data_IF_317929923834
#
_entry.id   IF_317929923834
#
_cell.length_a   1.000
_cell.length_b   1.000
_cell.length_c   1.000
_cell.angle_alpha   90.00
_cell.angle_beta   90.00
_cell.angle_gamma   90.00
#
_symmetry.space_group_name_H-M   'P 1'
#
loop_
_entity.id
_entity.type
_entity.pdbx_description
1 polymer ?
#
# COMPACT_ATOMS: atom_id res chain seq x y z
N UNK A 1 -0.19 -11.94 25.35
CA UNK A 1 -0.65 -10.63 25.87
C UNK A 1 0.27 -10.12 25.66
N UNK A 2 0.37 -9.00 24.77
CA UNK A 2 1.69 -8.16 24.41
C UNK A 2 1.77 -6.91 25.05
N UNK A 3 2.65 -7.33 25.55
CA UNK A 3 2.70 -5.20 26.40
C UNK A 3 3.31 -4.72 25.29
N UNK A 4 1.80 -3.64 25.31
CA UNK A 4 2.28 -2.22 24.38
C UNK A 4 2.79 -1.25 25.33
N UNK A 5 3.75 -1.78 26.67
CA UNK A 5 4.27 -0.29 27.46
C UNK A 5 5.12 0.87 26.44
N UNK A 6 5.47 0.50 25.51
CA UNK A 6 5.83 1.16 24.71
C UNK A 6 5.54 2.37 24.18
N UNK A 7 3.79 2.08 23.95
CA UNK A 7 3.30 3.15 23.57
C UNK A 7 3.06 4.02 24.09
N UNK A 8 3.27 4.07 25.21
CA UNK A 8 3.12 5.38 26.66
C UNK A 8 4.17 6.53 26.21
N UNK A 9 5.08 6.19 25.58
CA UNK A 9 5.83 7.25 25.65
C UNK A 9 6.47 7.77 24.28
N UNK A 10 5.30 7.66 23.21
CA UNK A 10 5.31 8.39 22.16
C UNK A 10 4.50 9.46 21.82
N UNK A 11 3.67 9.78 22.64
CA UNK A 11 2.77 10.57 22.83
C UNK A 11 3.05 12.04 23.85
N UNK A 12 3.64 13.22 23.03
CA UNK A 12 4.17 14.21 23.84
C UNK A 12 3.09 14.65 25.32
N UNK A 13 1.63 13.79 25.35
CA UNK A 13 0.99 14.04 26.25
C UNK A 13 0.66 12.84 27.40
N UNK A 14 1.49 12.17 28.29
CA UNK A 14 1.18 10.72 29.37
C UNK A 14 -0.09 11.35 29.76
N UNK A 15 -1.07 11.02 29.00
CA UNK A 15 -2.17 10.79 29.42
C UNK A 15 -2.08 8.78 30.68
N UNK A 16 -2.28 9.18 31.64
CA UNK A 16 -2.24 8.39 32.29
C UNK A 16 -3.80 7.42 32.00
N UNK A 17 -3.63 5.89 32.23
CA UNK A 17 -4.78 5.22 31.81
C UNK A 17 -6.23 5.69 32.73
N UNK A 18 -6.30 6.25 33.99
CA UNK A 18 -6.72 6.78 34.72
C UNK A 18 -7.62 8.04 33.89
N UNK A 19 -6.53 8.92 33.21
CA UNK A 19 -7.24 10.51 32.47
C UNK A 19 -7.68 9.22 31.12
N UNK A 20 -7.64 8.92 30.21
CA UNK A 20 -8.42 7.84 29.53
C UNK A 20 -9.34 7.47 30.19
N UNK A 21 -9.90 7.02 30.86
CA UNK A 21 -11.00 6.40 31.46
C UNK A 21 -11.84 7.43 32.03
N UNK A 22 -11.20 9.00 32.62
CA UNK A 22 -11.89 10.14 32.70
C UNK A 22 -12.35 10.62 31.40
N UNK A 23 -11.51 10.73 30.48
CA UNK A 23 -12.18 11.17 29.12
C UNK A 23 -13.22 10.15 28.38
N UNK A 24 -12.95 8.98 28.79
CA UNK A 24 -13.98 8.17 28.36
C UNK A 24 -15.50 8.54 28.75
N UNK A 25 -15.38 8.50 29.96
CA UNK A 25 -16.04 8.83 30.99
C UNK A 25 -16.89 10.23 30.59
N UNK A 26 -16.05 11.31 30.46
CA UNK A 26 -16.65 12.47 30.17
C UNK A 26 -17.35 12.49 28.24
N UNK A 27 -16.75 11.55 27.78
CA UNK A 27 -17.59 11.58 26.69
C UNK A 27 -18.96 11.09 26.48
N UNK A 28 -19.45 9.80 27.58
CA UNK A 28 -20.87 9.27 27.79
C UNK A 28 -21.52 10.60 28.43
N UNK A 29 -21.48 11.50 29.11
CA UNK A 29 -22.20 12.61 29.23
C UNK A 29 -22.68 13.53 27.87
N UNK A 30 -22.13 12.92 26.69
CA UNK A 30 -22.59 13.62 25.58
C UNK A 30 -23.29 12.22 24.50
N UNK A 31 -23.87 11.18 25.31
CA UNK A 31 -24.53 10.31 24.68
C UNK A 31 -25.91 10.64 25.36
N UNK A 32 -26.85 10.56 23.99
CA UNK A 32 -28.17 10.32 24.23
C UNK A 32 -28.55 9.30 25.99
N UNK A 33 -30.06 9.01 26.31
CA UNK A 33 -30.45 8.20 27.13
C UNK A 33 -29.91 6.99 26.87
N UNK A 34 -29.69 6.89 25.59
CA UNK A 34 -30.31 5.58 25.30
C UNK A 34 -28.72 4.56 24.46
N UNK A 35 -27.76 5.60 25.12
CA UNK A 35 -26.44 5.48 24.47
C UNK A 35 -25.51 6.09 23.42
N UNK A 36 -26.88 6.49 22.35
CA UNK A 36 -26.02 6.72 21.01
C UNK A 36 -26.00 8.08 20.92
N UNK A 37 -25.05 8.61 20.46
CA UNK A 37 -24.36 9.85 19.96
C UNK A 37 -25.74 10.54 19.69
N UNK A 38 -25.52 12.10 19.98
CA UNK A 38 -26.96 12.82 19.21
C UNK A 38 -26.58 13.36 18.25
N UNK A 39 -27.76 13.06 17.23
CA UNK A 39 -27.89 13.24 16.23
C UNK A 39 -26.50 14.04 15.55
N UNK A 40 -25.59 13.21 14.55
CA UNK A 40 -25.02 13.99 13.48
C UNK A 40 -25.86 13.09 12.39
N UNK A 41 -26.42 13.99 11.97
CA UNK A 41 -26.69 13.65 10.30
C UNK A 41 -27.30 11.92 9.90
N UNK A 42 -28.42 11.26 10.05
CA UNK A 42 -28.02 10.10 9.90
C UNK A 42 -27.63 9.35 8.52
N UNK A 43 -28.05 9.77 7.85
CA UNK A 43 -27.59 10.18 6.72
C UNK A 43 -25.96 9.84 6.15
N UNK A 44 -25.27 10.81 7.36
CA UNK A 44 -23.48 10.37 7.38
C UNK A 44 -23.29 8.85 8.47
N UNK A 45 -24.36 8.62 8.60
CA UNK A 45 -24.52 7.00 9.71
C UNK A 45 -24.57 5.48 8.71
N UNK A 46 -24.72 6.12 7.71
CA UNK A 46 -25.05 4.94 6.23
C UNK A 46 -23.77 3.90 6.59
N UNK A 47 -22.64 4.44 7.17
CA UNK A 47 -21.10 3.49 7.56
C UNK A 47 -21.72 2.45 8.64
N UNK A 48 -22.99 2.70 9.49
CA UNK A 48 -23.32 1.69 10.65
C UNK A 48 -24.36 0.95 10.62
N UNK A 49 -24.58 1.13 9.63
CA UNK A 49 -25.56 0.00 8.86
C UNK A 49 -24.77 -1.36 8.05
N UNK A 50 -23.94 -0.99 7.32
CA UNK A 50 -23.34 -1.71 6.37
C UNK A 50 -22.86 -2.85 7.33
N UNK A 51 -22.53 -4.01 6.70
CA UNK A 51 -22.59 -5.52 7.19
C UNK A 51 -21.11 -5.52 6.59
N UNK A 52 -20.38 -6.12 7.29
CA UNK A 52 -19.20 -6.82 7.36
C UNK A 52 -18.77 -8.01 7.05
N UNK A 53 -18.44 -8.97 6.33
CA UNK A 53 -17.84 -10.22 5.91
C UNK A 53 -16.54 -10.25 5.51
N UNK A 54 -15.84 -10.94 7.12
CA UNK A 54 -14.38 -10.98 6.81
C UNK A 54 -13.77 -9.81 6.58
N UNK A 55 -14.03 -8.98 7.14
CA UNK A 55 -13.40 -7.58 6.58
C UNK A 55 -13.65 -6.82 5.38
N UNK A 56 -15.00 -7.29 4.79
CA UNK A 56 -15.19 -7.02 3.42
C UNK A 56 -16.68 -6.62 3.73
N UNK A 57 -17.02 -5.14 3.17
CA UNK A 57 -18.39 -4.52 3.16
C UNK A 57 -19.37 -4.94 2.24
N UNK A 58 -20.47 -5.00 2.51
CA UNK A 58 -21.68 -5.76 1.48
C UNK A 58 -21.53 -4.58 0.76
N UNK A 59 -21.64 -3.22 1.66
CA UNK A 59 -21.68 -1.82 0.68
C UNK A 59 -20.54 -1.09 1.10
N UNK A 60 -20.09 -0.33 0.31
CA UNK A 60 -18.98 0.97 0.19
C UNK A 60 -19.72 2.17 1.45
N UNK A 61 -18.59 2.67 1.98
CA UNK A 61 -18.51 3.58 2.86
C UNK A 61 -18.28 4.68 2.55
N UNK A 62 -18.87 6.03 2.93
CA UNK A 62 -19.25 7.26 2.38
C UNK A 62 -18.77 8.14 3.66
N UNK A 63 -17.27 8.48 3.46
CA UNK A 63 -16.74 8.88 4.83
C UNK A 63 -16.13 10.18 4.30
N UNK A 64 -16.65 11.62 5.25
CA UNK A 64 -15.95 12.42 4.75
C UNK A 64 -14.75 13.02 5.37
N UNK A 65 -13.81 13.39 4.40
CA UNK A 65 -12.47 13.99 4.55
C UNK A 65 -11.98 15.27 4.75
N UNK A 66 -12.70 16.08 5.98
CA UNK A 66 -12.30 17.48 5.44
C UNK A 66 -13.38 17.75 4.37
N UNK A 67 -13.04 19.01 4.06
CA UNK A 67 -14.28 19.89 3.39
C UNK A 67 -14.19 19.85 1.68
N UNK A 68 -13.06 18.70 1.25
CA UNK A 68 -12.48 18.69 -0.04
C UNK A 68 -12.29 17.68 -0.46
N UNK A 69 -12.25 16.34 0.08
CA UNK A 69 -12.34 15.09 0.09
C UNK A 69 -13.26 13.93 0.62
N UNK A 70 -13.33 12.94 0.37
CA UNK A 70 -14.40 11.87 0.15
C UNK A 70 -13.43 10.69 0.28
N UNK A 71 -14.03 9.84 1.49
CA UNK A 71 -12.89 8.75 1.70
C UNK A 71 -14.19 7.74 1.11
N UNK A 72 -13.67 6.35 0.06
CA UNK A 72 -14.64 5.71 -0.06
C UNK A 72 -14.40 4.08 0.60
N UNK A 73 -14.79 3.56 1.41
CA UNK A 73 -13.66 2.13 2.19
C UNK A 73 -14.83 0.98 1.44
N UNK A 74 -14.06 -0.25 1.14
CA UNK A 74 -14.50 -1.21 0.42
C UNK A 74 -14.49 -2.30 1.68
N UNK A 75 -13.82 -1.90 2.58
CA UNK A 75 -13.40 -3.12 4.00
C UNK A 75 -12.20 -2.63 4.81
N UNK A 76 -11.83 -3.71 5.73
CA UNK A 76 -10.88 -3.21 6.35
C UNK A 76 -9.74 -4.03 6.62
N UNK A 77 -9.45 -4.82 5.53
CA UNK A 77 -8.40 -5.77 5.49
C UNK A 77 -7.75 -5.35 4.19
N UNK A 78 -6.46 -5.75 4.29
CA UNK A 78 -5.55 -5.87 3.04
C UNK A 78 -5.99 -6.99 1.57
N UNK A 79 -6.69 -6.82 0.76
CA UNK A 79 -7.12 -7.81 -0.24
C UNK A 79 -7.02 -6.99 -1.66
N UNK A 80 -6.81 -7.96 -2.08
CA UNK A 80 -6.34 -7.48 -4.16
C UNK A 80 -7.65 -7.56 -4.78
N UNK A 81 -8.65 -8.20 -4.28
CA UNK A 81 -10.18 -8.33 -4.88
C UNK A 81 -10.35 -6.50 -4.10
N UNK A 82 -10.27 -6.29 -3.01
CA UNK A 82 -11.27 -4.96 -2.94
C UNK A 82 -9.80 -3.41 -3.27
N UNK A 83 -8.59 -3.79 -3.92
CA UNK A 83 -8.02 -3.12 -4.28
C UNK A 83 -8.46 -2.74 -5.80
N UNK A 84 -8.87 -4.04 -6.57
CA UNK A 84 -9.56 -4.29 -7.50
C UNK A 84 -10.68 -3.14 -7.97
N UNK A 85 -11.70 -3.29 -6.85
CA UNK A 85 -12.69 -2.44 -6.76
C UNK A 85 -12.51 -1.41 -6.74
N UNK A 86 -11.54 -0.60 -6.14
CA UNK A 86 -11.00 0.84 -5.88
C UNK A 86 -10.91 0.91 -7.28
N UNK A 87 -9.69 0.65 -8.06
CA UNK A 87 -9.29 1.02 -9.23
C UNK A 87 -9.89 0.97 -10.44
N UNK A 88 -11.20 0.21 -10.54
CA UNK A 88 -12.19 -0.38 -11.14
C UNK A 88 -13.05 0.98 -10.90
N UNK A 89 -13.48 1.63 -9.40
CA UNK A 89 -14.16 2.23 -9.44
C UNK A 89 -13.47 3.87 -9.76
N UNK A 90 -12.13 4.11 -9.79
CA UNK A 90 -11.36 5.53 -9.92
C UNK A 90 -11.74 5.43 -11.28
N UNK A 91 -11.37 4.51 -11.82
CA UNK A 91 -11.26 4.12 -13.88
C UNK A 91 -12.71 4.56 -14.26
N UNK A 92 -13.55 4.17 -13.69
CA UNK A 92 -15.10 4.55 -13.83
C UNK A 92 -15.77 6.23 -13.48
N UNK A 93 -15.14 6.40 -12.47
CA UNK A 93 -15.51 8.26 -11.89
C UNK A 93 -14.44 8.97 -13.04
N UNK A 94 -13.27 8.82 -13.11
CA UNK A 94 -11.83 9.42 -14.32
C UNK A 94 -13.14 9.40 -15.84
N UNK A 95 -13.70 8.46 -16.09
CA UNK A 95 -14.67 8.33 -17.35
C UNK A 95 -15.73 9.12 -17.37
N UNK A 96 -16.66 9.03 -16.48
CA UNK A 96 -18.26 9.60 -16.06
C UNK A 96 -17.74 11.71 -16.16
N UNK A 97 -16.24 11.45 -15.87
CA UNK A 97 -15.97 13.45 -15.73
C UNK A 97 -17.21 13.93 -15.19
N UNK A 98 -17.50 13.78 -13.54
CA UNK A 98 -18.04 14.61 -12.96
C UNK A 98 -17.60 15.77 -12.68
N UNK A 99 -18.61 16.72 -12.65
CA UNK A 99 -18.01 18.04 -12.70
C UNK A 99 -17.65 18.21 -10.98
N UNK A 100 -16.88 19.46 -10.96
CA UNK A 100 -15.60 19.41 -9.72
C UNK A 100 -14.99 18.32 -9.16
N UNK A 101 -15.09 16.94 -9.18
CA UNK A 101 -14.25 15.99 -9.45
C UNK A 101 -13.14 16.25 -10.09
N UNK A 102 -11.86 16.42 -9.39
CA UNK A 102 -10.64 16.43 -9.79
C UNK A 102 -9.74 15.22 -9.70
N UNK A 103 -9.73 14.51 -9.03
CA UNK A 103 -8.84 13.15 -9.08
C UNK A 103 -9.01 12.28 -7.75
N UNK A 104 -8.73 10.91 -8.03
CA UNK A 104 -9.14 9.95 -7.52
C UNK A 104 -7.66 9.00 -7.29
N UNK A 105 -7.68 8.92 -5.65
CA UNK A 105 -6.39 7.95 -5.08
C UNK A 105 -6.79 6.69 -4.87
N UNK A 106 -6.88 5.57 -5.09
CA UNK A 106 -7.02 4.17 -4.94
C UNK A 106 -5.63 4.14 -3.89
N UNK A 107 -6.51 2.92 -2.87
CA UNK A 107 -5.31 2.20 -2.09
C UNK A 107 -6.16 0.69 -2.14
N UNK A 108 -5.51 0.27 -0.84
CA UNK A 108 -5.72 -1.31 -0.40
C UNK A 108 -6.83 -1.50 -0.45
N UNK A 109 -7.45 -0.55 0.24
CA UNK A 109 -8.91 -1.70 0.49
C UNK A 109 -10.18 0.18 0.51
N UNK A 110 -9.98 1.24 -0.32
CA UNK A 110 -10.22 2.18 -0.18
C UNK A 110 -9.98 3.50 -1.31
N UNK A 111 -10.49 4.11 -0.93
CA UNK A 111 -9.80 5.36 -2.55
C UNK A 111 -10.68 6.73 -1.65
N UNK A 112 -10.05 7.81 -1.84
CA UNK A 112 -9.97 9.20 -1.49
C UNK A 112 -10.70 10.17 -3.27
N UNK A 113 -11.45 10.63 -3.30
CA UNK A 113 -12.10 11.38 -4.13
C UNK A 113 -11.82 12.42 -4.19
N UNK A 114 -10.56 13.84 -4.33
CA UNK A 114 -10.50 14.98 -4.41
C UNK A 114 -11.63 16.25 -5.25
N UNK A 115 -12.26 16.68 -4.53
CA UNK A 115 -13.85 17.42 -5.37
C UNK A 115 -13.87 18.62 -4.91
N UNK A 116 -14.25 19.71 -5.51
CA UNK A 116 -15.05 20.34 -4.96
C UNK A 116 -16.15 21.26 -4.90
N UNK A 117 -16.05 22.01 -3.67
CA UNK A 117 -17.56 21.39 -2.65
C UNK A 117 -18.34 22.75 -3.66
N UNK A 118 -18.06 23.94 -3.85
CA UNK A 118 -18.54 24.46 -4.76
C UNK A 118 -19.01 24.66 -5.74
N UNK A 119 -18.48 23.38 -6.45
CA UNK A 119 -19.41 22.80 -7.84
C UNK A 119 -19.84 21.49 -7.47
N UNK A 120 -19.63 21.12 -6.39
CA UNK A 120 -21.13 19.51 -6.27
C UNK A 120 -20.65 19.56 -4.51
N UNK A 121 -21.94 19.62 -3.78
CA UNK A 121 -22.51 18.93 -2.67
C UNK A 121 -21.88 17.88 -2.33
N UNK A 122 -21.30 17.73 -1.20
CA UNK A 122 -20.96 16.34 -0.96
C UNK A 122 -22.59 15.13 -0.82
N UNK A 123 -23.56 15.70 -0.87
CA UNK A 123 -24.67 14.87 -0.59
C UNK A 123 -24.70 14.01 -2.64
N UNK A 124 -24.74 15.16 -3.09
CA UNK A 124 -24.95 15.05 -4.69
C UNK A 124 -23.56 13.86 -5.22
N UNK A 125 -22.77 14.27 -4.76
CA UNK A 125 -21.40 13.67 -5.20
C UNK A 125 -21.73 12.15 -4.72
N UNK A 126 -22.11 12.18 -3.21
CA UNK A 126 -22.54 10.37 -3.39
C UNK A 126 -23.21 10.09 -3.88
N UNK A 127 -24.52 10.71 -4.37
CA UNK A 127 -25.07 10.00 -5.19
C UNK A 127 -24.94 9.68 -6.55
N UNK A 128 -24.33 10.31 -6.83
CA UNK A 128 -23.46 9.85 -8.11
C UNK A 128 -22.33 8.75 -7.98
N UNK A 129 -21.91 8.73 -7.16
CA UNK A 129 -20.82 7.79 -6.78
C UNK A 129 -21.02 5.97 -6.56
N UNK A 130 -22.45 6.72 -5.99
CA UNK A 130 -23.69 5.28 -5.93
C UNK A 130 -23.92 4.47 -6.93
N UNK A 131 -24.51 5.34 -7.92
CA UNK A 131 -24.66 5.50 -9.15
C UNK A 131 -23.26 4.23 -9.88
N UNK A 132 -22.57 4.87 -9.74
CA UNK A 132 -21.44 4.05 -10.42
C UNK A 132 -20.89 2.90 -9.88
N UNK A 133 -20.80 3.06 -8.36
CA UNK A 133 -21.00 1.48 -7.62
C UNK A 133 -21.46 0.70 -8.24
N UNK A 134 -23.00 0.89 -8.40
CA UNK A 134 -23.72 -0.04 -8.48
C UNK A 134 -23.50 -0.94 -10.38
N UNK A 135 -23.51 0.47 -11.16
CA UNK A 135 -22.57 -0.22 -12.44
C UNK A 135 -21.44 -1.30 -12.34
N UNK A 136 -20.47 -0.55 -11.37
CA UNK A 136 -19.39 -1.89 -11.33
C UNK A 136 -19.35 -2.97 -10.98
N UNK A 137 -20.75 -3.26 -9.95
CA UNK A 137 -20.78 -4.55 -9.44
C UNK A 137 -21.61 -5.53 -10.29
N UNK A 138 -21.96 -4.51 -11.65
CA UNK A 138 -22.68 -5.41 -12.42
C UNK A 138 -21.70 -6.13 -13.86
N UNK A 139 -20.30 -5.90 -13.57
CA UNK A 139 -19.22 -5.74 -14.90
C UNK A 139 -18.02 -6.92 -13.98
N UNK A 140 -18.57 -8.05 -14.00
CA UNK A 140 -17.06 -8.96 -13.50
C UNK A 140 -15.97 -9.38 -14.72
N UNK A 141 -16.05 -8.52 -15.84
CA UNK A 141 -15.10 -8.90 -16.66
C UNK A 141 -13.87 -7.65 -16.67
N UNK A 142 -14.10 -6.96 -15.42
CA UNK A 142 -12.52 -5.72 -15.71
C UNK A 142 -11.61 -6.19 -16.14
N UNK A 143 -11.06 -5.48 -16.89
CA UNK A 143 -9.64 -5.17 -17.57
C UNK A 143 -9.05 -4.09 -17.57
N UNK A 144 -7.63 -4.28 -16.73
CA UNK A 144 -6.70 -3.14 -16.37
C UNK A 144 -5.98 -3.52 -17.28
N UNK A 145 -5.21 -1.92 -17.84
CA UNK A 145 -3.94 -1.72 -18.36
C UNK A 145 -2.93 -1.73 -17.38
N UNK A 146 -2.08 -2.76 -17.38
CA UNK A 146 -0.76 -2.90 -16.39
C UNK A 146 0.37 -3.26 -16.54
N UNK A 147 0.99 -2.27 -16.64
CA UNK A 147 2.65 -2.21 -17.05
C UNK A 147 3.40 -3.50 -15.84
N UNK A 148 4.31 -3.89 -16.71
CA UNK A 148 5.30 -4.93 -15.87
C UNK A 148 6.59 -4.94 -16.06
N UNK A 149 7.21 -4.33 -14.83
CA UNK A 149 8.54 -4.15 -14.49
C UNK A 149 9.07 -4.56 -14.13
N UNK A 150 10.34 -5.42 -14.97
CA UNK A 150 11.58 -6.45 -13.86
C UNK A 150 12.48 -5.33 -13.54
N UNK A 151 12.40 -5.40 -11.89
CA UNK A 151 13.75 -4.37 -10.97
C UNK A 151 14.90 -5.35 -10.72
N UNK A 152 16.17 -5.47 -11.06
CA UNK A 152 17.07 -5.90 -10.79
C UNK A 152 17.47 -5.77 -9.26
N UNK A 153 17.27 -6.52 -8.62
CA UNK A 153 17.60 -6.34 -6.92
C UNK A 153 18.34 -7.41 -6.57
N UNK A 154 19.63 -6.65 -5.92
CA UNK A 154 20.24 -7.23 -5.15
C UNK A 154 19.53 -7.61 -3.90
N UNK A 155 19.78 -8.69 -3.14
CA UNK A 155 19.38 -9.03 -1.33
C UNK A 155 20.49 -9.42 -1.05
N UNK A 156 19.77 -9.07 0.38
CA UNK A 156 20.88 -8.99 1.45
C UNK A 156 22.25 -8.20 1.62
N UNK A 157 22.10 -7.20 0.87
CA UNK A 157 23.29 -6.23 0.54
C UNK A 157 23.67 -5.12 1.68
N UNK A 158 24.99 -5.10 1.03
CA UNK A 158 25.58 -4.10 2.31
C UNK A 158 25.32 -3.05 2.12
N UNK A 159 24.73 -2.33 2.24
CA UNK A 159 24.19 -0.67 2.72
C UNK A 159 22.51 -0.81 3.52
N UNK A 160 21.90 -2.16 3.18
CA UNK A 160 20.92 -2.22 4.22
C UNK A 160 21.37 -2.91 5.66
N UNK A 161 22.00 -4.01 4.89
CA UNK A 161 22.90 -4.11 6.25
C UNK A 161 23.55 -3.36 7.34
N UNK A 162 24.11 -2.10 6.75
CA UNK A 162 24.90 -0.97 7.16
C UNK A 162 23.48 -0.31 7.89
N UNK A 163 22.44 0.14 7.24
CA UNK A 163 21.17 0.50 8.21
C UNK A 163 20.30 -0.25 9.19
N UNK A 164 20.61 -1.41 9.11
CA UNK A 164 19.97 -2.13 10.23
C UNK A 164 20.98 -2.23 11.34
N UNK A 165 22.50 -2.41 11.57
CA UNK A 165 23.44 -2.30 12.01
C UNK A 165 23.46 -0.92 12.79
N UNK A 166 23.68 0.29 11.82
CA UNK A 166 23.05 1.59 12.32
C UNK A 166 22.03 1.53 13.35
N UNK A 167 20.88 1.26 13.40
CA UNK A 167 19.20 1.39 13.94
C UNK A 167 20.04 0.42 15.35
N UNK A 168 20.16 -1.01 15.34
CA UNK A 168 20.42 -1.80 16.31
C UNK A 168 21.12 -1.19 17.28
N UNK A 169 22.67 -0.17 16.96
CA UNK A 169 23.64 0.33 18.00
C UNK A 169 22.92 1.58 18.38
N UNK A 170 21.86 1.92 17.88
CA UNK A 170 21.58 3.85 18.23
C UNK A 170 20.15 3.74 19.02
N UNK A 171 19.45 2.95 19.14
CA UNK A 171 18.03 2.86 18.48
C UNK A 171 17.45 1.63 19.24
N UNK A 172 17.37 0.41 18.81
CA UNK A 172 16.86 -0.70 19.58
C UNK A 172 17.24 -2.21 19.12
N UNK A 173 17.52 -2.48 19.96
CA UNK A 173 18.35 -4.30 19.86
C UNK A 173 17.03 -4.61 19.13
N UNK A 174 17.54 -5.86 17.91
CA UNK A 174 16.64 -6.55 17.36
C UNK A 174 17.87 -7.72 16.54
N UNK A 175 16.71 -8.64 15.93
CA UNK A 175 17.76 -9.86 15.13
C UNK A 175 17.59 -8.41 13.74
N UNK A 176 18.59 -9.15 12.64
CA UNK A 176 18.54 -8.44 11.37
C UNK A 176 16.93 -8.78 10.69
N UNK A 177 16.98 -7.72 9.81
CA UNK A 177 15.68 -7.70 9.33
C UNK A 177 15.21 -9.27 8.28
N UNK A 178 16.05 -9.88 7.46
CA UNK A 178 16.04 -11.33 6.20
C UNK A 178 15.91 -12.29 7.16
N UNK A 179 16.99 -12.34 8.47
CA UNK A 179 16.56 -13.62 9.57
C UNK A 179 14.82 -13.38 10.52
N UNK A 180 14.50 -12.36 10.51
CA UNK A 180 13.10 -12.07 11.61
C UNK A 180 12.23 -12.27 10.60
N UNK A 181 12.58 -11.83 9.27
CA UNK A 181 11.16 -12.77 8.42
C UNK A 181 11.23 -13.83 8.10
N UNK A 182 12.26 -14.47 7.76
CA UNK A 182 12.67 -15.99 7.75
C UNK A 182 12.04 -16.72 8.84
N UNK A 183 12.31 -16.50 10.43
CA UNK A 183 10.95 -17.17 11.41
C UNK A 183 10.08 -16.73 11.72
N UNK A 184 9.31 -15.66 11.12
CA UNK A 184 8.01 -15.37 12.00
C UNK A 184 7.18 -15.43 10.04
N UNK A 185 7.81 -16.22 9.11
CA UNK A 185 6.94 -16.47 8.46
C UNK A 185 7.41 -18.27 8.28
N UNK A 186 8.11 -19.08 9.04
CA UNK A 186 7.97 -19.97 9.37
C UNK A 186 9.28 -20.90 8.01
N UNK A 187 10.05 -19.90 7.39
CA UNK A 187 10.87 -20.25 6.27
C UNK A 187 12.11 -21.36 6.61
N UNK A 188 12.70 -21.78 5.85
CA UNK A 188 14.03 -22.53 5.91
C UNK A 188 14.82 -21.61 6.08
N UNK A 189 15.33 -21.14 5.56
CA UNK A 189 16.44 -19.63 5.68
C UNK A 189 16.19 -18.78 4.69
N UNK A 190 16.93 -18.10 4.62
CA UNK A 190 17.10 -16.62 3.69
C UNK A 190 17.39 -16.82 2.25
N UNK A 191 17.85 -17.92 1.79
CA UNK A 191 17.29 -18.38 0.53
C UNK A 191 16.04 -18.71 -0.22
N UNK A 192 15.38 -19.38 0.85
CA UNK A 192 13.86 -19.23 0.94
C UNK A 192 13.26 -18.36 0.64
N UNK A 193 13.54 -17.52 1.70
CA UNK A 193 12.96 -16.07 1.96
C UNK A 193 12.90 -15.29 0.03
N UNK A 194 14.25 -15.63 -0.57
CA UNK A 194 14.46 -14.53 -1.68
C UNK A 194 13.59 -15.32 -2.99
N UNK A 195 13.97 -16.62 -2.91
CA UNK A 195 13.12 -16.96 -3.60
C UNK A 195 11.18 -16.90 -3.69
N UNK A 196 10.85 -17.00 -2.32
CA UNK A 196 9.34 -16.74 -2.51
C UNK A 196 9.21 -15.49 -2.50
N UNK A 197 10.24 -14.49 -2.16
CA UNK A 197 10.09 -12.62 -2.39
C UNK A 197 9.57 -12.55 -3.98
N UNK A 198 11.46 -13.04 -4.76
CA UNK A 198 10.99 -12.81 -5.92
C UNK A 198 10.28 -13.84 -7.21
N UNK A 199 9.56 -14.89 -6.36
CA UNK A 199 8.79 -16.05 -6.52
C UNK A 199 7.60 -15.23 -7.62
N UNK A 200 7.08 -13.78 -7.37
CA UNK A 200 5.65 -13.90 -8.05
C UNK A 200 5.87 -12.41 -8.66
N UNK A 201 4.98 -11.88 -8.94
CA UNK A 201 4.64 -10.56 -9.45
C UNK A 201 4.15 -9.55 -8.43
N UNK A 202 4.23 -8.60 -8.28
CA UNK A 202 3.24 -7.38 -7.28
C UNK A 202 2.71 -6.75 -7.72
N UNK A 203 1.45 -6.73 -7.62
CA UNK A 203 0.39 -5.01 -7.70
C UNK A 203 0.85 -3.95 -6.88
N UNK A 204 0.70 -2.86 -7.91
CA UNK A 204 1.05 -1.67 -7.46
C UNK A 204 -0.64 -1.40 -6.67
N UNK A 205 -0.90 -1.58 -5.47
CA UNK A 205 -2.19 -0.97 -4.77
C UNK A 205 -2.10 0.17 -4.73
N UNK A 206 -1.32 1.08 -4.32
CA UNK A 206 -1.16 2.42 -4.51
C UNK A 206 0.07 3.09 -4.32
N UNK A 207 0.23 4.58 -4.25
CA UNK A 207 1.42 5.33 -3.91
C UNK A 207 0.95 6.48 -2.82
N UNK A 208 2.00 6.43 -1.88
CA UNK A 208 2.18 7.08 -0.58
C UNK A 208 3.37 7.80 -0.04
N UNK A 209 3.22 7.87 1.25
CA UNK A 209 5.01 8.12 2.16
C UNK A 209 5.59 8.88 1.58
N UNK A 210 6.07 8.83 0.03
CA UNK A 210 6.71 9.65 -0.40
C UNK A 210 6.18 9.92 -2.04
N UNK A 211 6.62 10.48 -2.80
CA UNK A 211 6.66 10.40 -4.26
C UNK A 211 7.25 9.35 -5.28
N UNK A 212 6.48 8.44 -5.62
CA UNK A 212 6.95 7.42 -6.41
C UNK A 212 6.82 6.07 -5.84
N UNK A 213 6.94 6.11 -4.18
CA UNK A 213 6.96 4.86 -3.56
C UNK A 213 5.82 4.35 -3.70
N UNK A 214 5.86 3.08 -4.23
CA UNK A 214 4.82 2.07 -4.25
C UNK A 214 4.59 1.26 -3.20
N UNK A 215 3.38 0.98 -2.45
CA UNK A 215 2.64 0.28 -2.02
C UNK A 215 2.46 -1.39 -2.51
N UNK A 216 2.61 -2.63 -2.47
CA UNK A 216 2.56 -3.60 -3.24
C UNK A 216 2.12 -4.73 -2.71
N UNK A 217 1.53 -5.42 -3.55
CA UNK A 217 0.51 -7.19 -3.13
C UNK A 217 0.94 -8.06 -3.64
N UNK A 218 1.79 -9.05 -3.43
CA UNK A 218 2.33 -10.52 -4.47
C UNK A 218 0.95 -10.78 -5.00
N UNK A 219 0.77 -11.12 -6.33
CA UNK A 219 -0.30 -11.82 -7.22
C UNK A 219 -0.27 -13.31 -6.87
N UNK A 220 0.49 -13.82 -6.06
CA UNK A 220 0.74 -15.42 -6.02
C UNK A 220 0.63 -15.44 -4.27
N UNK A 221 -0.55 -15.73 -3.95
CA UNK A 221 -0.61 -15.90 -2.33
C UNK A 221 -0.06 -17.13 -1.63
N UNK A 222 0.44 -17.96 -2.67
CA UNK A 222 1.83 -18.73 -1.56
C UNK A 222 2.90 -18.12 -0.88
N UNK A 223 3.27 -16.82 -2.28
CA UNK A 223 4.53 -15.85 -1.60
C UNK A 223 4.29 -14.83 -1.16
N UNK A 224 2.97 -14.95 0.02
CA UNK A 224 2.80 -13.49 1.19
C UNK A 224 3.43 -14.01 1.92
N UNK A 225 4.16 -13.09 2.37
CA UNK A 225 5.16 -12.43 3.85
C UNK A 225 4.31 -11.64 4.38
N UNK A 226 4.62 -11.98 5.40
CA UNK A 226 4.03 -10.86 6.98
C UNK A 226 5.38 -10.44 7.66
N UNK A 227 5.78 -9.43 8.09
CA UNK A 227 6.53 -8.77 9.32
C UNK A 227 6.30 -7.81 9.51
N UNK A 228 5.90 -7.29 11.11
CA UNK A 228 5.71 -6.15 11.80
C UNK A 228 6.52 -4.83 11.46
N UNK A 229 5.64 -3.41 11.25
CA UNK A 229 6.95 -2.66 11.17
C UNK A 229 8.37 -2.24 12.45
N UNK A 230 9.08 -1.46 11.96
CA UNK A 230 9.61 -1.03 12.96
C UNK A 230 8.89 -0.22 14.22
N UNK A 231 9.17 -0.14 15.18
CA UNK A 231 8.88 0.45 16.43
C UNK A 231 9.52 1.27 17.69
N UNK A 232 10.44 2.03 17.51
CA UNK A 232 10.42 3.12 16.98
C UNK A 232 10.80 3.29 14.68
N UNK A 233 10.65 4.05 14.25
CA UNK A 233 11.53 3.96 12.72
C UNK A 233 12.39 3.95 12.77
N UNK A 234 13.41 3.32 11.97
CA UNK A 234 14.98 3.93 11.47
C UNK A 234 14.81 5.53 10.83
N UNK A 235 15.44 6.33 11.38
CA UNK A 235 16.36 7.58 10.91
C UNK A 235 16.45 7.86 9.63
N UNK A 236 16.87 6.61 8.29
CA UNK A 236 17.23 6.76 7.43
C UNK A 236 17.03 5.18 6.75
N UNK A 237 17.33 5.02 5.58
CA UNK A 237 16.85 3.91 4.86
C UNK A 237 17.87 4.52 3.60
N UNK A 238 18.65 3.18 3.08
CA UNK A 238 19.21 3.69 1.45
C UNK A 238 18.28 3.96 0.76
N UNK A 239 18.40 4.95 -0.49
CA UNK A 239 17.78 4.96 -2.22
C UNK A 239 17.75 4.09 -2.69
N UNK A 240 16.56 3.18 -3.16
CA UNK A 240 16.54 1.81 -4.11
C UNK A 240 16.38 0.88 -2.94
N UNK A 241 15.95 1.07 -1.68
CA UNK A 241 15.98 -0.50 -1.18
C UNK A 241 14.36 -0.88 -1.11
N UNK A 242 14.60 -2.15 -1.59
CA UNK A 242 13.36 -2.96 -1.30
C UNK A 242 13.03 -3.21 0.16
N UNK A 243 11.86 -3.14 0.75
CA UNK A 243 11.75 -3.76 2.06
C UNK A 243 10.25 -3.84 2.17
N UNK A 244 9.94 -4.95 3.24
CA UNK A 244 8.02 -5.14 3.76
C UNK A 244 7.90 -4.71 5.25
N UNK A 245 6.07 -3.91 5.03
CA UNK A 245 5.93 -4.19 6.22
C UNK A 245 4.47 -4.49 6.51
N UNK A 246 3.76 -4.79 7.02
CA UNK A 246 2.52 -6.04 7.07
C UNK A 246 2.76 -7.21 6.00
N UNK A 247 1.90 -6.91 5.13
CA UNK A 247 1.80 -7.98 3.74
C UNK A 247 2.17 -6.90 2.61
N UNK A 248 2.74 -6.03 2.72
CA UNK A 248 3.00 -4.67 1.53
C UNK A 248 4.46 -4.79 1.40
N UNK A 249 4.92 -5.30 0.28
CA UNK A 249 6.56 -4.82 -0.37
C UNK A 249 6.32 -3.45 -0.99
N UNK A 250 7.97 -2.24 -0.37
CA UNK A 250 7.77 -1.19 -1.03
C UNK A 250 9.32 -1.11 -1.58
N UNK A 251 9.17 0.36 -2.50
CA UNK A 251 10.91 0.46 -2.79
C UNK A 251 10.99 1.91 -2.44
N UNK A 252 12.04 2.01 -1.65
CA UNK A 252 12.62 3.67 -1.15
C UNK A 252 12.86 4.31 -2.45
N UNK A 253 12.15 5.08 -3.00
CA UNK A 253 12.81 6.31 -4.14
C UNK A 253 14.07 6.79 -3.57
N UNK A 254 14.27 7.39 -2.66
CA UNK A 254 15.44 8.06 -2.08
C UNK A 254 15.93 8.09 -0.60
N UNK A 255 16.78 8.45 -0.36
CA UNK A 255 17.28 8.58 1.20
C UNK A 255 15.99 8.75 2.43
N UNK A 256 15.60 8.13 3.30
CA UNK A 256 14.30 8.54 3.71
C UNK A 256 13.84 7.62 5.20
N UNK A 257 13.62 8.50 6.27
CA UNK A 257 13.26 7.62 7.44
C UNK A 257 12.55 6.54 6.90
N UNK A 258 11.93 5.16 7.65
CA UNK A 258 11.65 4.45 7.84
C UNK A 258 11.43 2.63 8.48
N UNK A 259 9.98 2.41 8.87
CA UNK A 259 9.75 1.41 9.48
C UNK A 259 9.74 0.02 8.86
N UNK A 260 10.06 0.12 7.48
CA UNK A 260 9.57 -1.53 6.85
C UNK A 260 11.02 -2.28 7.10
N UNK A 261 10.64 -3.31 7.02
CA UNK A 261 11.80 -4.98 7.35
C UNK A 261 12.38 -4.46 6.15
N UNK A 262 13.86 -4.30 6.22
CA UNK A 262 14.82 -3.92 4.51
C UNK A 262 15.46 -5.39 4.17
N UNK A 263 15.67 -5.64 3.05
CA UNK A 263 16.48 -7.03 2.82
C UNK A 263 17.17 -6.93 1.32
N UNK A 264 16.88 -6.23 0.54
CA UNK A 264 17.58 -5.67 -0.74
C UNK A 264 17.00 -4.26 -1.24
N UNK A 265 18.50 -4.06 -2.32
CA UNK A 265 18.50 -3.19 -2.72
C UNK A 265 18.28 -2.88 -4.72
N UNK A 266 17.70 -2.04 -5.13
CA UNK A 266 17.28 -1.68 -6.32
C UNK A 266 18.42 -0.68 -6.85
N UNK A 267 19.30 -0.47 -8.24
CA UNK A 267 19.81 0.65 -8.53
C UNK A 267 19.12 1.57 -9.47
N UNK A 268 18.17 0.98 -9.74
CA UNK A 268 17.05 1.59 -10.91
C UNK A 268 16.15 2.39 -10.13
N UNK A 269 15.85 4.22 -10.57
CA UNK A 269 14.95 4.90 -10.00
C UNK A 269 13.92 4.67 -10.71
N UNK A 270 12.75 4.89 -9.19
CA UNK A 270 11.61 4.89 -9.72
C UNK A 270 10.65 5.77 -8.83
N UNK A 271 11.36 7.35 -8.97
CA UNK A 271 10.95 8.63 -9.20
C UNK A 271 11.95 9.24 -9.51
N UNK A 272 12.05 10.23 -10.55
CA UNK A 272 12.60 11.32 -11.08
C UNK A 272 12.69 12.18 -11.61
N UNK A 273 12.77 13.65 -10.65
CA UNK A 273 12.14 15.24 -10.50
C UNK A 273 12.85 15.92 -12.06
N UNK A 274 13.67 15.51 -12.15
CA UNK A 274 14.21 15.84 -13.21
C UNK A 274 14.29 15.15 -14.77
N UNK A 275 13.36 14.10 -15.24
CA UNK A 275 12.83 13.28 -16.11
C UNK A 275 14.00 13.04 -17.01
N UNK A 276 15.25 12.69 -16.38
CA UNK A 276 16.16 12.14 -17.47
C UNK A 276 15.90 10.94 -18.56
N UNK A 277 14.96 10.21 -17.64
CA UNK A 277 14.62 8.93 -18.58
C UNK A 277 13.03 9.34 -19.28
N UNK A 278 12.97 8.65 -20.45
CA UNK A 278 11.62 8.56 -21.29
C UNK A 278 10.48 8.09 -20.75
N UNK A 279 10.70 6.95 -19.52
CA UNK A 279 9.67 6.74 -18.82
C UNK A 279 9.09 7.42 -17.85
N UNK A 280 9.54 8.44 -17.70
CA UNK A 280 9.19 9.88 -16.72
C UNK A 280 8.85 10.97 -17.62
N UNK A 281 8.83 10.76 -18.91
CA UNK A 281 8.67 11.89 -19.30
C UNK A 281 6.67 12.77 -19.03
N UNK A 282 5.90 11.79 -18.47
CA UNK A 282 4.43 12.50 -18.47
C UNK A 282 4.67 12.57 -16.82
N UNK A 283 5.20 11.88 -16.31
CA UNK A 283 5.07 11.96 -14.48
C UNK A 283 6.56 11.82 -14.03
N UNK A 284 6.63 12.49 -12.35
CA UNK A 284 8.13 12.47 -12.03
C UNK A 284 8.50 11.03 -11.02
N UNK A 285 6.94 10.40 -10.93
CA UNK A 285 6.68 8.89 -10.11
C UNK A 285 6.82 8.23 -11.45
N UNK A 286 7.55 6.36 -11.62
CA UNK A 286 7.07 5.77 -12.34
C UNK A 286 6.26 4.71 -12.37
N UNK A 287 5.53 4.61 -11.04
CA UNK A 287 4.51 3.33 -11.09
C UNK A 287 2.94 4.39 -10.83
N UNK A 288 2.13 3.65 -11.18
CA UNK A 288 0.78 4.20 -10.88
C UNK A 288 0.06 3.01 -10.58
N UNK A 289 -0.98 2.89 -9.79
CA UNK A 289 -1.85 1.90 -9.26
C UNK A 289 -2.16 1.04 -10.64
N UNK A 290 -2.07 -0.14 -10.18
CA UNK A 290 -2.24 -1.37 -11.15
C UNK A 290 -0.97 -1.63 -12.27
N UNK A 291 0.20 -0.85 -11.92
CA UNK A 291 1.30 -1.35 -12.67
C UNK A 291 1.54 -2.84 -11.68
N UNK A 292 2.83 -3.35 -12.51
CA UNK A 292 3.03 -4.80 -11.88
C UNK A 292 5.05 -4.86 -11.61
N UNK A 293 5.20 -5.28 -10.44
CA UNK A 293 6.76 -5.42 -10.56
C UNK A 293 7.24 -6.70 -10.31
N UNK A 294 7.97 -7.14 -11.21
CA UNK A 294 8.79 -7.82 -10.63
C UNK A 294 10.15 -8.10 -10.38
N UNK A 295 10.63 -8.21 -9.08
CA UNK A 295 12.27 -8.59 -8.89
C UNK A 295 12.68 -9.49 -9.04
N UNK A 296 13.99 -9.12 -9.83
CA UNK A 296 14.59 -10.34 -10.46
C UNK A 296 16.34 -9.93 -9.75
N UNK A 297 16.53 -11.18 -8.69
CA UNK A 297 17.76 -11.29 -8.11
C UNK A 297 18.86 -10.92 -8.91
N UNK A 298 19.35 -10.21 -8.69
CA UNK A 298 21.17 -9.63 -9.06
C UNK A 298 22.36 -9.83 -8.56
N UNK A 299 23.36 -10.39 -8.67
CA UNK A 299 24.96 -9.99 -7.92
C UNK A 299 25.28 -8.82 -7.83
N UNK A 300 26.29 -8.60 -7.44
CA UNK A 300 26.65 -6.83 -6.93
C UNK A 300 27.30 -6.52 -8.48
N UNK A 301 28.15 -7.22 -9.17
CA UNK A 301 28.39 -6.94 -10.58
C UNK A 301 27.52 -6.49 -11.75
N UNK A 302 26.41 -6.83 -11.61
CA UNK A 302 25.12 -6.57 -12.54
C UNK A 302 24.56 -5.24 -11.82
N UNK A 303 24.60 -5.82 -10.60
CA UNK A 303 23.97 -3.84 -9.98
C UNK A 303 24.69 -2.70 -10.06
N UNK A 304 26.29 -3.02 -10.05
CA UNK A 304 27.21 -1.74 -10.35
C UNK A 304 27.11 -1.53 -11.85
N UNK A 305 26.80 -2.33 -12.90
CA UNK A 305 26.70 -1.64 -14.42
C UNK A 305 25.63 -1.16 -14.34
N UNK A 306 24.41 -1.41 -13.72
CA UNK A 306 22.85 -0.89 -13.58
C UNK A 306 23.24 0.54 -13.05
N UNK A 307 23.72 0.28 -12.08
CA UNK A 307 24.00 2.20 -11.61
C UNK A 307 25.03 3.33 -12.15
N UNK A 308 26.09 2.21 -12.88
CA UNK A 308 26.28 3.08 -13.67
C UNK A 308 26.17 3.39 -14.95
N UNK A 309 25.42 3.08 -15.81
CA UNK A 309 24.59 3.03 -16.78
C UNK A 309 23.12 4.32 -15.83
N UNK A 310 22.86 3.74 -14.76
CA UNK A 310 21.85 4.77 -14.46
C UNK A 310 22.65 6.81 -14.14
N UNK A 311 23.32 6.41 -13.71
CA UNK A 311 24.12 7.41 -13.39
C UNK A 311 24.92 8.48 -15.20
N UNK A 312 24.94 7.60 -16.24
CA UNK A 312 25.20 8.06 -17.47
C UNK A 312 23.93 8.32 -18.01
N UNK A 313 23.12 8.14 -17.42
CA UNK A 313 21.78 8.70 -18.26
C UNK A 313 21.37 7.31 -19.61
N UNK A 314 21.63 6.32 -19.64
CA UNK A 314 22.04 5.57 -20.47
C UNK A 314 21.30 4.30 -20.31
N UNK A 315 20.10 3.62 -18.76
CA UNK A 315 19.67 2.75 -19.00
C UNK A 315 18.51 2.92 -19.10
N UNK A 316 18.18 1.69 -19.53
CA UNK A 316 16.40 1.46 -20.31
C UNK A 316 15.98 0.37 -19.12
N UNK A 317 14.98 1.08 -19.45
CA UNK A 317 14.04 0.36 -18.39
C UNK A 317 13.59 -1.07 -19.00
N UNK A 318 13.54 -2.35 -18.44
CA UNK A 318 12.59 -3.59 -19.02
C UNK A 318 11.23 -3.42 -18.19
N UNK A 319 10.50 -3.16 -19.47
CA UNK A 319 9.11 -2.60 -19.19
C UNK A 319 8.08 -3.68 -20.24
N UNK A 320 7.29 -4.23 -19.94
CA UNK A 320 6.29 -4.94 -20.81
C UNK A 320 5.08 -3.49 -20.79
N UNK A 321 5.22 -3.00 -21.55
CA UNK A 321 3.88 -2.12 -21.71
C UNK A 321 2.39 -2.82 -22.39
N UNK A 322 1.02 -1.68 -21.45
CA UNK A 322 0.13 -2.30 -22.56
C UNK A 322 0.00 -3.89 -21.79
N UNK A 323 -0.22 -4.20 -21.21
CA UNK A 323 -0.53 -5.73 -20.60
C UNK A 323 -1.62 -6.01 -19.88
N UNK A 324 -2.90 -6.68 -20.45
CA UNK A 324 -4.16 -6.74 -20.67
C UNK A 324 -4.13 -7.37 -19.35
N UNK A 325 -4.51 -6.76 -17.97
CA UNK A 325 -4.77 -7.53 -16.71
C UNK A 325 -5.85 -8.08 -16.71
N UNK A 326 -6.81 -9.10 -16.62
CA UNK A 326 -7.75 -9.80 -16.68
C UNK A 326 -8.09 -9.99 -15.04
N UNK A 327 -8.91 -9.38 -14.39
CA UNK A 327 -8.98 -9.66 -12.69
C UNK A 327 -10.12 -11.21 -12.81
N UNK A 328 -10.62 -11.82 -14.04
CA UNK A 328 -11.44 -12.93 -13.80
C UNK A 328 -10.69 -13.79 -14.34
N UNK A 329 -9.72 -13.73 -15.14
CA UNK A 329 -8.82 -15.00 -15.51
C UNK A 329 -7.74 -14.94 -14.05
N UNK A 330 -7.74 -14.20 -13.06
CA UNK A 330 -6.67 -14.02 -12.23
C UNK A 330 -7.58 -14.97 -10.82
N UNK A 331 -8.76 -14.60 -10.80
CA UNK A 331 -9.50 -15.72 -9.77
C UNK A 331 -9.68 -16.76 -10.12
N UNK A 332 -9.80 -16.90 -11.91
CA UNK A 332 -9.81 -18.22 -12.38
C UNK A 332 -8.39 -18.90 -11.77
N UNK A 333 -7.48 -18.31 -12.06
CA UNK A 333 -6.06 -19.27 -11.72
C UNK A 333 -5.93 -19.17 -10.41
N UNK A 334 -5.92 -18.46 -9.46
CA UNK A 334 -5.89 -18.73 -7.60
C UNK A 334 -6.95 -20.26 -7.59
N UNK A 335 -8.03 -20.26 -8.23
CA UNK A 335 -8.66 -21.37 -8.16
C UNK A 335 -7.86 -22.76 -8.55
N UNK A 336 -7.35 -22.73 -9.17
CA UNK A 336 -6.40 -24.00 -9.54
C UNK A 336 -4.96 -24.09 -8.68
N UNK A 337 -4.40 -23.25 -7.84
CA UNK A 337 -3.67 -23.07 -7.10
C UNK A 337 -3.56 -24.41 -6.20
N UNK A 338 -2.59 -25.13 -5.88
CA UNK A 338 -2.50 -25.75 -4.47
C UNK A 338 -1.53 -24.51 -3.88
N UNK A 339 -2.86 -24.42 -3.34
CA UNK A 339 -2.14 -23.33 -1.56
C UNK A 339 -1.14 -24.31 -0.40
N UNK A 340 -0.68 -25.42 -0.97
CA UNK A 340 -0.21 -26.27 0.52
C UNK A 340 1.03 -26.03 -0.46
N UNK A 341 1.69 -25.78 -1.58
CA UNK A 341 2.80 -25.71 -2.19
C UNK A 341 3.53 -24.28 -2.03
N UNK A 342 4.35 -24.15 -1.11
CA UNK A 342 4.90 -22.99 -0.75
C UNK A 342 6.61 -23.09 -2.06
N UNK A 343 6.76 -22.15 -2.13
CA UNK A 343 7.74 -21.69 -3.38
C UNK A 343 9.70 -22.41 -2.27
#
# INVERSE_FOLDING_TARGET
MDDYSGFKDMYPHNISLEQTTKKKLSVKKHLNEDGTYPSFDQDIITANKTKVFNGIYDEPKFLPGGDKYLLIEFGNIMNLELNFKAQGLSKLIEQAKINGVYETLPCFASMIVHYNPDEIGYTDLIKELKSLVKEFKDNDDTIVNSRLFHFPTVYLDKWTKEAIEDYISKIALKKSDPEFIVELNNLDNVDHFVRVHSGTEYWVASLGFWPGLPFTMPLDPRCKLTAPKYNPPRTWTPKGTVGMGGSSTAIYPDRLPGGYQIFGRTPVPIWDPEKNFDVFKDSICLFRPGDRIKFIPCDYDEFEMIEKKVKEKTYKYDLIDEHKFSIKKYKQWLTQLDHNKKF
#
